data_IF_784882220413
#
_entry.id   IF_784882220413
#
_cell.length_a   1.000
_cell.length_b   1.000
_cell.length_c   1.000
_cell.angle_alpha   90.00
_cell.angle_beta   90.00
_cell.angle_gamma   90.00
#
_symmetry.space_group_name_H-M   'P 1'
#
loop_
_entity.id
_entity.type
_entity.pdbx_description
1 polymer ?
#
# COMPACT_ATOMS: atom_id res chain seq x y z
N UNK A 1 27.93 -20.48 70.19
CA UNK A 1 28.17 -21.01 68.49
C UNK A 1 27.34 -20.26 67.45
N UNK A 2 27.35 -18.93 67.41
CA UNK A 2 26.35 -18.13 66.41
C UNK A 2 26.96 -18.18 65.12
N UNK A 3 26.54 -18.95 64.20
CA UNK A 3 26.92 -18.78 62.72
C UNK A 3 26.14 -17.78 61.65
N UNK A 4 27.26 -16.83 61.46
CA UNK A 4 26.69 -15.22 60.71
C UNK A 4 26.66 -16.18 59.34
N UNK A 5 25.34 -16.02 58.83
CA UNK A 5 25.04 -16.67 56.85
C UNK A 5 25.34 -15.31 56.34
N UNK A 6 26.00 -14.58 55.82
CA UNK A 6 26.49 -13.40 54.90
C UNK A 6 25.46 -14.16 53.46
N UNK A 7 24.40 -14.09 53.26
CA UNK A 7 24.15 -14.46 51.40
C UNK A 7 25.04 -13.08 50.46
N UNK A 8 25.36 -13.51 49.91
CA UNK A 8 26.18 -12.84 49.13
C UNK A 8 24.92 -12.87 47.61
N UNK A 9 24.42 -11.64 47.43
CA UNK A 9 23.89 -11.52 46.61
C UNK A 9 24.65 -11.63 45.17
N UNK A 10 24.34 -12.29 44.20
CA UNK A 10 25.17 -12.54 43.28
C UNK A 10 25.07 -11.56 42.18
N UNK A 11 25.43 -10.18 41.91
CA UNK A 11 25.32 -9.20 41.35
C UNK A 11 25.20 -9.44 39.51
N UNK A 12 25.48 -10.64 39.40
CA UNK A 12 24.90 -11.49 37.88
C UNK A 12 23.50 -11.50 37.88
N UNK A 13 22.59 -11.98 38.59
CA UNK A 13 21.45 -12.02 38.78
C UNK A 13 20.44 -10.58 38.47
N UNK A 14 21.06 -9.24 39.16
CA UNK A 14 20.63 -8.17 39.05
C UNK A 14 20.52 -7.85 37.55
N UNK A 15 21.74 -7.82 37.05
CA UNK A 15 21.99 -7.44 35.34
C UNK A 15 20.97 -7.96 34.43
N UNK A 16 20.73 -9.09 34.82
CA UNK A 16 19.85 -10.01 33.89
C UNK A 16 18.65 -9.37 33.96
N UNK A 17 17.68 -9.27 35.12
CA UNK A 17 16.51 -8.44 35.17
C UNK A 17 16.27 -7.17 34.48
N UNK A 18 17.61 -6.17 34.78
CA UNK A 18 17.65 -4.73 33.86
C UNK A 18 17.23 -5.05 32.77
N UNK A 19 18.34 -6.44 31.79
CA UNK A 19 18.54 -6.16 30.67
C UNK A 19 16.75 -6.48 30.16
N UNK A 20 16.12 -7.41 30.81
CA UNK A 20 15.13 -8.28 30.64
C UNK A 20 13.57 -7.18 30.14
N UNK A 21 13.64 -6.12 31.64
CA UNK A 21 12.69 -4.88 31.56
C UNK A 21 13.09 -3.63 30.31
N UNK A 22 14.10 -3.71 30.03
CA UNK A 22 14.70 -2.66 28.86
C UNK A 22 14.03 -3.35 27.40
N UNK A 23 14.33 -4.67 27.44
CA UNK A 23 13.42 -5.13 26.25
C UNK A 23 12.38 -5.36 26.01
N UNK A 24 11.46 -4.80 27.14
CA UNK A 24 10.13 -4.77 27.40
C UNK A 24 9.26 -3.46 26.67
N UNK A 25 9.81 -2.98 27.21
CA UNK A 25 9.28 -1.16 26.96
C UNK A 25 9.56 -0.72 26.25
N UNK A 26 10.53 -0.91 24.81
CA UNK A 26 11.22 -1.24 23.62
C UNK A 26 9.97 -1.60 22.73
N UNK A 27 9.22 -2.51 22.78
CA UNK A 27 8.54 -2.87 22.05
C UNK A 27 7.15 -2.65 22.12
N UNK A 28 6.26 -1.50 23.03
CA UNK A 28 5.53 -0.92 22.79
C UNK A 28 5.43 0.61 22.14
N UNK A 29 6.73 1.25 22.01
CA UNK A 29 7.01 1.75 21.02
C UNK A 29 7.41 1.88 19.72
N UNK A 30 6.75 0.92 19.05
CA UNK A 30 7.32 0.51 17.73
C UNK A 30 5.94 -0.11 16.69
N UNK A 31 4.80 -0.12 17.69
CA UNK A 31 3.51 0.39 17.02
C UNK A 31 2.86 1.58 16.25
N UNK A 32 2.92 2.96 16.74
CA UNK A 32 2.77 4.08 16.23
C UNK A 32 3.37 3.93 14.52
N UNK A 33 4.91 3.73 14.78
CA UNK A 33 5.78 4.03 13.99
C UNK A 33 5.58 2.92 12.76
N UNK A 34 4.85 1.82 13.22
CA UNK A 34 4.56 1.06 11.32
C UNK A 34 3.35 1.79 10.83
N UNK A 35 2.58 1.92 11.72
CA UNK A 35 1.50 2.59 11.13
C UNK A 35 1.17 4.17 10.14
N UNK A 36 2.22 4.90 10.60
CA UNK A 36 2.50 5.80 10.07
C UNK A 36 3.36 5.60 8.76
N UNK A 37 4.48 4.42 8.84
CA UNK A 37 5.08 4.28 7.61
C UNK A 37 4.62 3.08 6.82
N UNK A 38 3.49 2.81 7.07
CA UNK A 38 2.28 2.30 5.79
C UNK A 38 1.59 2.88 5.68
N UNK A 39 0.96 4.28 6.09
CA UNK A 39 0.49 5.42 5.74
C UNK A 39 1.22 5.93 4.33
N UNK A 40 2.89 6.09 4.25
CA UNK A 40 3.21 7.00 3.36
C UNK A 40 3.82 5.80 2.34
N UNK A 41 3.97 4.91 2.86
CA UNK A 41 4.38 3.63 1.89
C UNK A 41 2.79 3.77 0.38
N UNK A 42 1.59 3.52 1.21
CA UNK A 42 0.40 3.54 0.53
C UNK A 42 0.29 4.75 -0.26
N UNK A 43 0.44 5.99 0.42
CA UNK A 43 0.39 6.88 -0.89
C UNK A 43 0.95 7.32 -2.30
N UNK A 44 2.50 6.88 -1.69
CA UNK A 44 3.62 6.67 -2.54
C UNK A 44 2.83 5.34 -3.53
N UNK A 45 2.43 4.38 -3.35
CA UNK A 45 2.74 3.16 -4.33
C UNK A 45 1.18 3.81 -4.93
N UNK A 46 0.16 4.91 -4.99
CA UNK A 46 -0.55 5.60 -5.46
C UNK A 46 -0.38 6.05 -6.36
N UNK A 47 0.87 7.01 -5.80
CA UNK A 47 1.40 8.30 -6.94
C UNK A 47 2.00 7.14 -8.14
N UNK A 48 2.48 6.37 -7.61
CA UNK A 48 3.55 5.69 -8.82
C UNK A 48 2.22 4.49 -9.75
N UNK A 49 0.93 4.00 -9.37
CA UNK A 49 -0.01 4.05 -10.18
C UNK A 49 -0.44 4.96 -10.94
N UNK A 50 -0.89 6.01 -10.52
CA UNK A 50 -1.87 7.55 -10.90
C UNK A 50 -0.72 8.09 -12.14
N UNK A 51 0.55 7.70 -12.02
CA UNK A 51 1.77 8.80 -13.12
C UNK A 51 1.46 7.22 -14.31
N UNK A 52 1.66 5.52 -14.20
CA UNK A 52 1.31 5.05 -14.94
C UNK A 52 -0.07 5.31 -15.89
N UNK A 53 -1.02 5.35 -14.72
CA UNK A 53 -2.67 5.50 -15.75
C UNK A 53 -2.04 6.66 -16.43
N UNK A 54 -1.86 7.93 -15.81
CA UNK A 54 -1.69 9.41 -16.82
C UNK A 54 -0.66 8.88 -18.49
N UNK A 55 0.45 8.19 -18.37
CA UNK A 55 0.80 7.83 -18.91
C UNK A 55 0.35 7.08 -19.97
N UNK A 56 -0.37 5.81 -19.73
CA UNK A 56 -1.42 5.19 -20.46
C UNK A 56 -2.40 5.93 -21.15
N UNK A 57 -2.97 6.95 -20.54
CA UNK A 57 -4.28 7.92 -20.96
C UNK A 57 -3.40 8.66 -22.57
N UNK A 58 -2.72 9.06 -22.12
CA UNK A 58 -1.81 10.01 -22.65
C UNK A 58 -1.16 9.03 -24.29
N UNK A 59 -0.93 8.11 -23.79
CA UNK A 59 -0.54 7.10 -24.87
C UNK A 59 -2.05 7.04 -26.11
N UNK A 60 -3.11 6.75 -25.43
CA UNK A 60 -4.14 6.40 -25.69
C UNK A 60 -4.63 7.71 -26.71
N UNK A 61 -4.99 8.50 -25.96
CA UNK A 61 -5.21 9.79 -26.29
C UNK A 61 -4.59 9.90 -27.65
N UNK A 62 -3.59 9.83 -28.21
CA UNK A 62 -2.34 10.16 -29.14
C UNK A 62 -2.59 8.81 -30.03
N UNK A 63 -3.90 8.46 -29.78
CA UNK A 63 -4.13 7.26 -30.96
C UNK A 63 -2.48 6.43 -30.81
N UNK A 64 -1.72 6.21 -30.02
CA UNK A 64 -0.80 5.19 -29.89
C UNK A 64 -0.73 4.34 -29.86
N UNK A 65 -1.49 3.28 -30.52
CA UNK A 65 -1.82 1.89 -30.05
C UNK A 65 -0.79 1.10 -29.57
N UNK A 66 0.79 1.06 -30.10
CA UNK A 66 1.60 0.25 -29.44
C UNK A 66 1.74 0.55 -28.10
N UNK A 67 2.19 1.85 -27.74
CA UNK A 67 2.81 2.87 -26.48
C UNK A 67 1.74 1.99 -25.43
N UNK A 68 0.57 2.80 -25.61
CA UNK A 68 -0.84 2.07 -24.71
C UNK A 68 -0.31 1.04 -24.63
N UNK A 69 -0.33 0.14 -25.49
CA UNK A 69 -0.17 -1.83 -24.99
C UNK A 69 0.88 -1.49 -24.37
N UNK A 70 2.51 -1.21 -24.16
CA UNK A 70 3.23 -1.06 -23.27
C UNK A 70 3.08 -0.08 -22.18
N UNK A 71 2.15 0.40 -22.25
CA UNK A 71 2.13 1.43 -21.12
C UNK A 71 0.78 0.57 -20.40
N UNK A 72 0.24 -0.23 -20.63
CA UNK A 72 -1.14 -1.12 -19.98
C UNK A 72 -0.42 -2.00 -19.09
N UNK A 73 0.64 -2.83 -20.00
CA UNK A 73 1.06 -3.76 -18.95
C UNK A 73 2.11 -3.48 -17.89
N UNK A 74 2.84 -2.11 -18.34
CA UNK A 74 3.48 -1.47 -17.06
C UNK A 74 2.14 -1.58 -15.88
N UNK A 75 0.99 -0.75 -16.48
CA UNK A 75 0.08 -0.38 -15.80
C UNK A 75 -0.26 -1.52 -14.47
N UNK A 76 -0.66 -2.64 -15.53
CA UNK A 76 -1.47 -3.65 -14.44
C UNK A 76 -0.41 -4.43 -13.71
N UNK A 77 1.24 -4.69 -14.04
CA UNK A 77 2.33 -4.99 -13.28
C UNK A 77 2.06 -4.51 -12.25
N UNK A 78 2.00 -2.83 -11.95
CA UNK A 78 2.40 -2.10 -10.78
C UNK A 78 1.04 -2.21 -9.87
N UNK A 79 -0.44 -2.30 -10.59
CA UNK A 79 -1.54 -2.55 -10.01
C UNK A 79 -1.65 -4.11 -9.37
N UNK A 80 -1.17 -5.12 -10.01
CA UNK A 80 -1.14 -5.82 -8.45
C UNK A 80 -0.46 -6.14 -8.12
N UNK A 81 0.92 -5.73 -7.93
CA UNK A 81 1.98 -5.21 -6.26
C UNK A 81 1.24 -4.48 -5.56
N UNK A 82 -0.10 -3.46 -5.81
CA UNK A 82 -0.25 -2.45 -5.17
C UNK A 82 -1.09 -3.02 -4.24
N UNK A 83 -2.34 -3.78 -5.27
CA UNK A 83 -3.45 -4.63 -4.27
C UNK A 83 -2.46 -5.65 -4.02
N UNK A 84 -1.67 -6.85 -4.31
CA UNK A 84 -1.02 -7.96 -3.26
C UNK A 84 -0.97 -7.22 -1.94
N UNK A 85 0.07 -5.58 -1.64
CA UNK A 85 0.45 -5.47 -0.72
C UNK A 85 -0.54 -4.78 0.01
N UNK A 86 -1.96 -3.77 -0.20
CA UNK A 86 -2.64 -3.17 0.48
C UNK A 86 -4.21 -3.41 0.61
N UNK A 87 -4.09 -4.88 -0.05
CA UNK A 87 -6.11 -5.13 -0.15
C UNK A 87 -6.58 -5.46 1.31
N UNK A 88 -5.75 -5.64 2.26
CA UNK A 88 -6.19 -5.43 3.57
C UNK A 88 -5.31 -4.45 4.79
N UNK A 89 -5.01 -2.67 4.01
CA UNK A 89 -4.68 -1.82 4.27
C UNK A 89 -6.02 -1.05 4.98
N UNK A 90 -7.32 -1.11 4.86
CA UNK A 90 -8.28 -0.29 5.10
C UNK A 90 -9.69 -1.27 5.68
N UNK A 91 -9.27 -2.20 6.49
CA UNK A 91 -10.66 -3.21 6.66
C UNK A 91 -11.40 -2.46 7.61
N UNK A 92 -11.60 -1.05 8.26
CA UNK A 92 -12.34 -0.39 8.54
C UNK A 92 -13.39 0.68 7.35
N UNK A 93 -13.08 0.60 6.24
CA UNK A 93 -13.11 1.44 5.01
C UNK A 93 -14.38 0.24 4.37
N UNK A 94 -14.93 0.52 4.21
CA UNK A 94 -16.62 -0.42 3.82
C UNK A 94 -16.03 -0.31 2.40
N UNK A 95 -15.95 0.95 1.46
CA UNK A 95 -15.41 1.12 0.05
C UNK A 95 -14.43 0.77 -0.38
N UNK A 96 -13.29 0.92 1.01
CA UNK A 96 -12.11 0.57 -0.06
C UNK A 96 -11.90 -0.79 -1.19
N UNK A 97 -12.40 -2.05 -0.25
CA UNK A 97 -12.50 -2.99 -1.07
C UNK A 97 -13.25 -2.95 -2.76
N UNK A 98 -14.20 -2.48 -2.28
CA UNK A 98 -15.11 -1.93 -3.53
C UNK A 98 -14.35 -1.21 -4.37
N UNK A 99 -13.88 -0.50 -4.26
CA UNK A 99 -13.55 0.65 -5.24
C UNK A 99 -12.50 -0.07 -5.82
N UNK A 100 -11.40 -0.72 -5.05
CA UNK A 100 -10.35 -1.64 -5.75
C UNK A 100 -10.77 -2.72 -6.79
N UNK A 101 -12.21 -3.60 -6.32
CA UNK A 101 -12.36 -4.61 -7.34
C UNK A 101 -12.84 -4.03 -9.11
N UNK A 102 -13.54 -2.48 -8.51
CA UNK A 102 -14.16 -1.39 -9.68
C UNK A 102 -12.74 -1.33 -10.67
N UNK A 103 -12.13 -0.81 -9.78
CA UNK A 103 -10.59 -0.04 -10.50
C UNK A 103 -9.92 -1.01 -11.59
N UNK A 104 -10.15 -2.75 -11.03
CA UNK A 104 -9.28 -4.09 -11.68
C UNK A 104 -10.26 -4.37 -12.56
N UNK A 105 -11.92 -4.20 -12.28
CA UNK A 105 -12.81 -4.24 -13.77
C UNK A 105 -12.54 -3.29 -14.46
N UNK A 106 -12.07 -1.72 -14.69
CA UNK A 106 -12.09 -0.99 -15.31
C UNK A 106 -10.56 -0.87 -16.17
N UNK A 107 -9.54 -1.22 -15.57
CA UNK A 107 -8.47 -1.50 -15.84
C UNK A 107 -8.60 -2.78 -17.08
N UNK A 108 -9.43 -4.12 -17.15
CA UNK A 108 -8.94 -4.89 -17.37
C UNK A 108 -9.80 -4.94 -18.64
N UNK A 109 -11.42 -4.14 -18.54
CA UNK A 109 -11.93 -3.77 -19.61
C UNK A 109 -11.12 -2.70 -20.53
N UNK A 110 -10.26 -1.22 -20.26
CA UNK A 110 -9.45 -1.25 -20.93
C UNK A 110 -8.45 -1.72 -21.99
N UNK A 111 -7.83 -2.98 -20.61
CA UNK A 111 -7.04 -3.79 -21.86
C UNK A 111 -7.36 -4.52 -22.76
N UNK A 112 -9.01 -5.22 -23.02
CA UNK A 112 -9.32 -6.00 -23.75
C UNK A 112 -9.62 -4.50 -24.94
N UNK A 113 -10.07 -3.44 -24.70
CA UNK A 113 -10.37 -2.40 -25.81
C UNK A 113 -8.71 -2.10 -26.38
N UNK A 114 -8.08 -1.95 -25.77
CA UNK A 114 -6.57 -1.58 -26.61
C UNK A 114 -6.27 -2.55 -27.43
N UNK A 115 -6.25 -4.15 -26.58
CA UNK A 115 -5.99 -5.29 -27.69
C UNK A 115 -7.04 -5.69 -28.83
N UNK A 116 -8.24 -4.81 -29.26
CA UNK A 116 -9.24 -4.50 -30.29
C UNK A 116 -8.87 -2.83 -30.74
N UNK A 117 -7.36 -2.47 -30.60
CA UNK A 117 -6.78 -1.02 -31.26
C UNK A 117 -8.22 -0.10 -31.16
N UNK A 118 -9.30 -0.19 -30.24
CA UNK A 118 -10.03 0.91 -29.77
C UNK A 118 -9.42 2.15 -28.45
N UNK A 119 -8.09 2.79 -28.81
CA UNK A 119 -7.57 3.42 -28.12
C UNK A 119 -8.58 4.87 -27.37
N UNK A 120 -9.84 5.09 -28.33
CA UNK A 120 -10.58 5.89 -27.63
C UNK A 120 -11.20 5.41 -26.19
N UNK A 121 -11.96 4.38 -26.83
CA UNK A 121 -12.98 3.80 -25.96
C UNK A 121 -12.20 2.99 -24.40
N UNK A 122 -10.67 2.88 -24.44
CA UNK A 122 -10.21 2.21 -23.79
C UNK A 122 -9.30 3.86 -22.58
N UNK A 123 -9.25 4.62 -23.39
CA UNK A 123 -8.84 5.91 -22.35
C UNK A 123 -10.25 6.49 -21.39
N UNK A 124 -11.58 6.10 -21.94
CA UNK A 124 -12.74 6.45 -21.03
C UNK A 124 -12.78 5.39 -19.92
N UNK A 125 -12.42 3.77 -20.13
CA UNK A 125 -11.85 3.21 -19.23
C UNK A 125 -11.15 3.13 -18.24
N UNK A 126 -9.82 3.82 -18.71
CA UNK A 126 -8.67 4.57 -17.74
C UNK A 126 -9.23 5.61 -16.96
N UNK A 127 -10.23 6.26 -17.44
CA UNK A 127 -10.45 7.37 -16.38
C UNK A 127 -11.18 7.01 -15.55
N UNK A 128 -12.21 6.20 -15.62
CA UNK A 128 -12.95 5.64 -15.00
C UNK A 128 -12.22 4.92 -13.50
N UNK A 129 -11.39 4.03 -14.09
CA UNK A 129 -10.44 3.93 -13.29
C UNK A 129 -9.45 4.74 -11.99
N UNK A 130 -9.05 5.97 -13.03
CA UNK A 130 -8.54 6.87 -12.39
C UNK A 130 -9.04 7.49 -11.38
N UNK A 131 -10.92 7.18 -11.16
CA UNK A 131 -11.39 8.03 -10.11
C UNK A 131 -11.99 7.25 -9.04
N UNK A 132 -11.60 5.65 -9.33
CA UNK A 132 -11.69 4.87 -7.90
C UNK A 132 -10.53 4.84 -7.91
N UNK A 133 -9.35 4.85 -8.33
CA UNK A 133 -7.94 4.86 -7.92
C UNK A 133 -7.90 5.86 -6.88
N UNK A 134 -8.38 7.00 -7.26
CA UNK A 134 -7.91 8.83 -6.09
C UNK A 134 -9.18 8.11 -5.03
N UNK A 135 -10.43 7.75 -5.27
CA UNK A 135 -11.27 7.07 -3.81
C UNK A 135 -10.78 6.26 -2.83
N UNK A 136 -9.32 5.51 -3.61
CA UNK A 136 -8.58 4.71 -2.16
C UNK A 136 -7.89 5.33 -1.52
N UNK A 137 -7.23 7.04 -1.84
CA UNK A 137 -6.33 8.05 -1.04
C UNK A 137 -7.70 8.20 0.43
N UNK A 138 -6.38 8.43 0.72
CA UNK A 138 -7.46 8.58 2.79
C UNK A 138 -7.89 9.80 2.20
N UNK A 139 -9.37 9.68 2.65
CA UNK A 139 -10.17 11.06 3.20
C UNK A 139 -9.37 11.72 4.59
N UNK A 140 -8.69 13.18 3.77
CA UNK A 140 -8.35 13.50 5.10
C UNK A 140 -9.73 13.69 5.90
N UNK A 141 -8.96 13.23 7.69
CA UNK A 141 -10.02 13.37 8.38
C UNK A 141 -10.55 14.97 8.25
N UNK A 142 -12.11 15.16 7.99
CA UNK A 142 -12.45 16.35 8.00
C UNK A 142 -13.12 16.43 9.75
N UNK A 143 -12.04 16.99 10.23
CA UNK A 143 -12.50 17.48 11.62
C UNK A 143 -12.83 18.48 11.69
#
# INVERSE_FOLDING_TARGET
MTRNMTRTFDSVTIRRWILASLLLLGMIAAIPQARAQMSGTFSADIVIIESALSATMTAAGNNDVAGTRVNMEELYRQWRQFRQKNIDARPKDPQFAPNMLKAEESLFAASKLVDQEKTAAARSELENAQTLIRNLRPQADAK
#
